data_IF_734258177239
#
_entry.id   IF_734258177239
#
_cell.length_a   1.000
_cell.length_b   1.000
_cell.length_c   1.000
_cell.angle_alpha   90.00
_cell.angle_beta   90.00
_cell.angle_gamma   90.00
#
_symmetry.space_group_name_H-M   'P 1'
#
loop_
_entity.id
_entity.type
_entity.pdbx_description
1 polymer ?
#
# COMPACT_ATOMS: atom_id res chain seq x y z
N UNK A 1 49.13 15.61 42.98
CA UNK A 1 48.20 14.90 41.75
C UNK A 1 46.42 14.97 42.43
N UNK A 2 45.74 15.93 41.73
CA UNK A 2 44.53 16.25 41.90
C UNK A 2 43.42 15.68 40.95
N UNK A 3 42.63 14.41 41.20
CA UNK A 3 41.90 13.99 40.32
C UNK A 3 40.78 14.71 40.33
N UNK A 4 40.28 15.73 39.06
CA UNK A 4 39.14 16.23 38.86
C UNK A 4 38.36 15.06 38.38
N UNK A 5 37.03 14.49 38.83
CA UNK A 5 36.34 13.47 38.22
C UNK A 5 35.05 14.39 38.31
N UNK A 6 34.92 14.94 36.47
CA UNK A 6 34.02 15.52 35.75
C UNK A 6 32.97 14.92 35.28
N UNK A 7 31.90 14.75 36.66
CA UNK A 7 30.50 14.48 36.47
C UNK A 7 30.00 14.95 35.24
N UNK A 8 29.87 14.35 34.10
CA UNK A 8 28.89 14.84 32.94
C UNK A 8 27.93 13.68 33.27
N UNK A 9 26.91 14.88 33.58
CA UNK A 9 25.17 14.76 33.87
C UNK A 9 25.17 15.13 32.54
N UNK A 10 24.59 13.80 31.80
CA UNK A 10 24.31 13.93 30.74
C UNK A 10 22.74 14.10 31.24
N UNK A 11 22.45 15.64 30.25
CA UNK A 11 21.04 15.85 30.33
C UNK A 11 20.23 15.22 28.68
N UNK A 12 19.86 13.67 29.17
CA UNK A 12 18.73 13.17 29.04
C UNK A 12 17.29 14.33 28.33
N UNK A 13 17.61 14.69 27.26
CA UNK A 13 17.12 15.63 26.43
C UNK A 13 15.32 14.75 26.45
N UNK A 14 14.67 14.88 27.23
CA UNK A 14 13.53 14.18 27.00
C UNK A 14 12.94 14.36 25.70
N UNK A 15 13.17 13.77 24.87
CA UNK A 15 12.33 14.20 23.56
C UNK A 15 11.00 13.85 23.86
N UNK A 16 10.28 15.16 23.65
CA UNK A 16 8.77 14.70 23.88
C UNK A 16 8.65 13.35 22.92
N UNK A 17 8.03 12.07 23.33
CA UNK A 17 7.28 11.33 22.75
C UNK A 17 6.35 11.61 21.73
N UNK A 18 6.80 12.17 20.40
CA UNK A 18 5.70 12.41 19.83
C UNK A 18 4.53 11.35 19.48
N UNK A 19 3.62 11.89 20.76
CA UNK A 19 2.28 10.74 20.81
C UNK A 19 1.72 11.09 19.51
N UNK A 20 1.76 9.46 19.25
CA UNK A 20 1.10 9.75 17.63
C UNK A 20 -0.16 10.23 17.45
N UNK A 21 -0.90 11.42 16.80
CA UNK A 21 -1.92 11.93 16.96
C UNK A 21 -2.98 11.02 16.80
N UNK A 22 -3.79 11.02 17.74
CA UNK A 22 -5.02 10.47 17.05
C UNK A 22 -5.35 10.55 15.86
N UNK A 23 -6.08 10.12 15.06
CA UNK A 23 -6.96 10.23 13.59
C UNK A 23 -8.24 11.07 14.05
N UNK A 24 -8.62 12.10 13.04
CA UNK A 24 -9.85 12.64 13.36
C UNK A 24 -10.98 11.96 13.42
N UNK A 25 -10.95 11.11 11.76
CA UNK A 25 -12.05 10.38 11.35
C UNK A 25 -11.34 8.74 11.25
N UNK A 26 -12.19 7.80 11.72
CA UNK A 26 -11.87 6.30 11.43
C UNK A 26 -13.54 5.84 10.71
N UNK A 27 -13.04 5.46 9.80
CA UNK A 27 -13.95 4.95 8.36
C UNK A 27 -13.60 3.35 8.73
N UNK A 28 -15.02 2.68 8.34
CA UNK A 28 -14.62 0.82 7.59
C UNK A 28 -15.22 1.15 6.28
N UNK A 29 -14.51 0.55 5.14
CA UNK A 29 -15.19 0.90 3.91
C UNK A 29 -15.23 -0.27 3.09
N UNK A 30 -16.15 -1.35 2.85
CA UNK A 30 -16.34 -2.62 2.21
C UNK A 30 -16.04 -1.86 0.42
N UNK A 31 -15.56 -2.86 0.38
CA UNK A 31 -14.83 -2.78 -1.19
C UNK A 31 -15.54 -4.34 -1.99
N UNK A 32 -16.32 -4.30 -2.71
CA UNK A 32 -17.09 -5.57 -3.40
C UNK A 32 -17.74 -4.60 -4.86
N UNK A 33 -16.32 -4.26 -5.86
CA UNK A 33 -16.59 -4.38 -7.24
C UNK A 33 -15.97 -4.82 -8.20
N UNK A 34 -16.17 -5.16 -9.69
CA UNK A 34 -15.98 -5.25 -10.51
C UNK A 34 -15.73 -4.23 -11.91
N UNK A 35 -14.39 -4.60 -12.35
CA UNK A 35 -13.90 -3.35 -13.78
C UNK A 35 -13.36 -4.21 -14.53
N UNK A 36 -13.08 -3.67 -15.25
CA UNK A 36 -12.71 -4.39 -16.67
C UNK A 36 -11.53 -3.42 -17.10
N UNK A 37 -10.40 -4.50 -17.19
CA UNK A 37 -9.34 -3.55 -17.94
C UNK A 37 -8.14 -4.37 -19.37
N UNK A 38 -7.81 -3.77 -19.81
CA UNK A 38 -7.10 -4.19 -21.34
C UNK A 38 -5.43 -4.24 -21.16
N UNK A 39 -5.10 -4.61 -19.98
CA UNK A 39 -3.50 -4.36 -19.58
C UNK A 39 -2.39 -5.09 -19.97
N UNK A 40 -3.41 -6.61 -20.34
CA UNK A 40 -3.02 -8.13 -21.15
C UNK A 40 -3.34 -8.38 -22.82
N UNK A 41 -3.66 -6.63 -23.02
CA UNK A 41 -4.13 -7.08 -24.47
C UNK A 41 -5.28 -7.27 -24.61
N UNK A 42 -6.06 -7.57 -23.68
CA UNK A 42 -7.34 -8.93 -24.24
C UNK A 42 -8.38 -8.28 -22.90
N UNK A 43 -9.50 -8.11 -22.70
CA UNK A 43 -9.83 -8.03 -21.50
C UNK A 43 -10.25 -8.90 -20.38
N UNK A 44 -10.01 -8.50 -19.34
CA UNK A 44 -9.22 -9.02 -17.84
C UNK A 44 -10.33 -8.33 -17.02
N UNK A 45 -11.32 -8.97 -16.74
CA UNK A 45 -12.24 -8.11 -15.14
C UNK A 45 -11.30 -8.72 -13.87
N UNK A 46 -11.56 -7.55 -13.12
CA UNK A 46 -10.83 -7.60 -12.30
C UNK A 46 -11.94 -7.46 -10.84
N UNK A 47 -11.83 -8.20 -10.08
CA UNK A 47 -13.06 -7.90 -8.90
C UNK A 47 -12.25 -8.16 -7.48
N UNK A 48 -11.95 -6.88 -6.84
CA UNK A 48 -11.97 -6.79 -5.82
C UNK A 48 -12.54 -7.00 -4.52
N UNK A 49 -12.39 -7.26 -3.57
CA UNK A 49 -13.30 -7.87 -2.17
C UNK A 49 -12.76 -7.32 -0.76
N UNK A 50 -12.66 -6.75 -0.37
CA UNK A 50 -12.59 -7.04 1.71
C UNK A 50 -13.37 -5.42 1.98
N UNK A 51 -12.58 -5.51 3.60
CA UNK A 51 -13.08 -4.43 4.39
C UNK A 51 -11.41 -3.25 4.42
N UNK A 52 -11.71 -2.04 4.75
CA UNK A 52 -10.46 -1.04 5.04
C UNK A 52 -10.97 -0.45 6.33
N UNK A 53 -10.14 -0.27 7.20
CA UNK A 53 -9.95 0.38 8.23
C UNK A 53 -9.24 1.58 8.00
N UNK A 54 -9.93 2.54 7.53
CA UNK A 54 -9.64 3.79 7.50
C UNK A 54 -9.17 4.80 8.00
N UNK A 55 -7.97 5.86 8.67
CA UNK A 55 -7.68 6.99 9.39
C UNK A 55 -7.40 7.90 8.57
N UNK A 56 -7.98 9.15 8.90
CA UNK A 56 -8.23 10.14 8.66
C UNK A 56 -7.68 11.02 9.57
N UNK A 57 -6.34 12.39 8.89
CA UNK A 57 -5.92 13.10 9.64
C UNK A 57 -6.23 14.39 8.90
N UNK A 58 -6.86 15.24 9.41
CA UNK A 58 -7.10 16.54 9.12
C UNK A 58 -6.34 17.91 9.84
N UNK A 59 -6.37 18.62 8.66
CA UNK A 59 -5.77 19.88 9.41
C UNK A 59 -6.95 21.31 10.01
N UNK A 60 -6.30 22.18 10.59
CA UNK A 60 -6.83 23.21 11.22
C UNK A 60 -8.75 23.57 10.21
N UNK A 61 -8.10 23.43 9.08
CA UNK A 61 -9.39 23.99 7.72
C UNK A 61 -10.53 23.02 7.49
N UNK A 62 -9.88 21.38 8.27
CA UNK A 62 -10.82 20.35 7.82
C UNK A 62 -9.83 19.64 6.59
N UNK A 63 -9.18 19.58 5.90
CA UNK A 63 -8.47 18.84 4.81
C UNK A 63 -8.17 18.09 5.05
N UNK A 64 -8.10 16.46 4.66
CA UNK A 64 -7.46 15.75 4.77
C UNK A 64 -6.01 15.90 4.59
N UNK A 65 -4.95 15.76 5.37
CA UNK A 65 -3.22 15.77 5.34
C UNK A 65 -2.65 14.41 4.91
N UNK A 66 -3.48 13.92 5.78
CA UNK A 66 -2.48 12.44 5.60
C UNK A 66 -3.82 10.81 6.13
N UNK A 67 -3.64 9.97 5.13
CA UNK A 67 -4.27 8.64 5.51
C UNK A 67 -3.93 7.38 5.66
N UNK A 68 -4.20 6.43 7.01
CA UNK A 68 -3.99 5.62 6.31
C UNK A 68 -4.44 4.46 6.58
N UNK A 69 -4.59 3.32 5.99
CA UNK A 69 -5.34 2.62 5.22
C UNK A 69 -4.87 1.04 6.25
N UNK A 70 -5.46 0.39 6.45
CA UNK A 70 -5.70 -1.46 6.90
C UNK A 70 -6.33 -1.94 6.44
N UNK A 71 -5.96 -3.50 5.82
CA UNK A 71 -6.81 -4.33 5.74
C UNK A 71 -7.19 -5.01 6.91
N UNK A 72 -8.46 -4.86 7.13
CA UNK A 72 -9.21 -5.67 8.20
C UNK A 72 -8.75 -7.25 8.04
N UNK A 73 -9.59 -7.90 7.16
CA UNK A 73 -9.69 -9.43 6.76
C UNK A 73 -8.61 -8.98 5.44
N UNK A 74 -8.57 -10.50 4.97
CA UNK A 74 -8.00 -10.52 3.62
C UNK A 74 -8.28 -9.70 2.08
N UNK A 75 -8.35 -8.58 1.60
CA UNK A 75 -8.15 -7.93 0.48
C UNK A 75 -7.86 -8.65 -0.26
N UNK A 76 -9.14 -9.45 -0.97
CA UNK A 76 -8.46 -10.16 -2.59
C UNK A 76 -9.03 -9.71 -3.63
N UNK A 77 -7.93 -9.25 -4.71
CA UNK A 77 -7.91 -8.82 -6.12
C UNK A 77 -7.76 -10.93 -6.84
N UNK A 78 -9.55 -10.27 -7.85
CA UNK A 78 -9.23 -11.58 -8.82
C UNK A 78 -9.12 -11.52 -9.95
N UNK A 79 -8.16 -11.40 -10.67
CA UNK A 79 -8.65 -11.44 -12.33
C UNK A 79 -8.66 -12.32 -12.76
N UNK A 80 -9.99 -12.18 -14.04
CA UNK A 80 -10.41 -13.40 -14.85
C UNK A 80 -10.26 -12.85 -16.47
N UNK A 81 -10.04 -13.68 -17.21
CA UNK A 81 -9.99 -13.74 -18.96
C UNK A 81 -11.43 -14.28 -18.95
N UNK A 82 -12.58 -13.35 -19.11
CA UNK A 82 -13.64 -14.10 -19.74
C UNK A 82 -14.11 -14.81 -21.04
N UNK A 83 -12.93 -14.79 -21.78
CA UNK A 83 -12.88 -15.49 -22.91
C UNK A 83 -12.50 -16.70 -22.58
N UNK A 84 -11.74 -17.50 -22.01
CA UNK A 84 -11.47 -19.01 -21.46
C UNK A 84 -11.44 -19.13 -19.73
N UNK A 85 -11.83 -18.18 -19.07
CA UNK A 85 -12.58 -18.08 -17.92
C UNK A 85 -11.51 -18.79 -16.39
N UNK A 86 -10.15 -18.51 -17.29
CA UNK A 86 -9.02 -18.71 -16.51
C UNK A 86 -9.17 -17.43 -15.42
N UNK A 87 -8.41 -17.41 -14.59
CA UNK A 87 -8.21 -16.37 -12.86
C UNK A 87 -7.52 -16.96 -12.02
N UNK A 88 -7.33 -15.83 -12.05
CA UNK A 88 -5.82 -15.78 -10.46
C UNK A 88 -6.41 -15.24 -9.31
N UNK A 89 -5.97 -15.44 -8.07
CA UNK A 89 -6.62 -14.50 -6.68
C UNK A 89 -5.36 -13.97 -6.53
N UNK A 90 -5.17 -12.45 -6.09
CA UNK A 90 -4.00 -12.05 -4.86
C UNK A 90 -4.88 -11.83 -3.35
N UNK A 91 -3.93 -12.02 -2.62
CA UNK A 91 -4.35 -11.47 -1.17
C UNK A 91 -3.41 -10.22 -0.63
N UNK A 92 -3.94 -9.56 -1.04
CA UNK A 92 -3.29 -8.35 -0.76
C UNK A 92 -2.87 -8.06 1.00
N UNK A 93 -2.00 -7.42 1.78
CA UNK A 93 -2.14 -7.44 3.43
C UNK A 93 -1.12 -6.63 3.53
N UNK A 94 -1.13 -5.38 4.56
CA UNK A 94 -0.28 -4.81 4.86
C UNK A 94 -1.06 -3.24 4.94
N UNK A 95 0.04 -2.01 5.69
CA UNK A 95 -0.38 -1.02 5.49
C UNK A 95 -0.33 0.21 3.99
N UNK A 96 -1.43 1.20 4.23
CA UNK A 96 -1.14 2.04 3.05
C UNK A 96 -1.31 3.41 3.92
N UNK A 97 -0.01 4.02 3.82
CA UNK A 97 0.12 5.55 4.50
C UNK A 97 0.02 6.73 3.10
N UNK A 98 -0.86 7.90 3.06
CA UNK A 98 -0.98 8.28 1.95
C UNK A 98 -0.68 9.92 2.60
N UNK A 99 0.04 10.47 2.41
CA UNK A 99 0.80 12.11 2.88
C UNK A 99 -0.25 13.32 1.51
N UNK A 100 -0.88 13.73 2.29
CA UNK A 100 -1.40 15.26 0.69
C UNK A 100 -0.67 16.39 1.12
N UNK A 101 0.09 17.49 0.22
CA UNK A 101 0.79 18.42 0.37
C UNK A 101 -0.07 19.61 -0.25
N UNK A 102 -0.02 20.75 0.43
CA UNK A 102 -0.70 21.93 0.09
C UNK A 102 -0.62 22.22 -1.63
N UNK A 103 0.43 22.05 -2.38
CA UNK A 103 0.95 22.23 -3.94
C UNK A 103 -0.07 20.75 -4.67
N UNK A 104 -0.88 20.44 -3.97
CA UNK A 104 -1.90 19.14 -4.48
C UNK A 104 -0.52 18.02 -4.65
N UNK A 105 0.99 18.02 -4.95
CA UNK A 105 1.62 16.46 -4.93
C UNK A 105 0.73 15.11 -3.61
N UNK A 106 1.48 14.21 -4.18
CA UNK A 106 0.75 13.18 -2.71
C UNK A 106 1.93 12.22 -2.79
N UNK A 107 2.13 12.04 -1.99
CA UNK A 107 3.11 11.07 -1.28
C UNK A 107 2.59 9.67 -0.41
N UNK A 108 2.45 8.39 -1.72
CA UNK A 108 1.82 7.10 -0.37
C UNK A 108 3.29 5.74 -0.54
N UNK A 109 3.18 5.49 0.33
CA UNK A 109 3.58 4.45 0.87
C UNK A 109 2.85 2.94 1.09
N UNK A 110 3.11 2.08 0.41
CA UNK A 110 2.49 0.78 0.25
C UNK A 110 3.45 -0.05 1.14
N UNK A 111 3.24 -1.27 1.99
CA UNK A 111 4.29 -2.05 2.62
C UNK A 111 3.24 -2.58 3.46
N UNK A 112 4.02 -4.13 2.73
CA UNK A 112 3.25 -5.37 2.97
C UNK A 112 3.85 -6.65 2.18
N UNK A 113 2.56 -7.65 2.23
CA UNK A 113 2.86 -8.71 1.03
C UNK A 113 1.55 -8.93 0.02
N UNK A 114 1.68 -8.63 -0.82
CA UNK A 114 0.88 -9.35 -1.78
C UNK A 114 1.03 -10.87 -2.42
N UNK A 115 0.04 -11.50 -2.37
CA UNK A 115 0.70 -13.07 -2.72
C UNK A 115 -0.37 -13.45 -4.45
N UNK A 116 -0.03 -13.78 -5.42
CA UNK A 116 -0.59 -14.38 -6.52
C UNK A 116 -0.92 -16.34 -6.27
N UNK A 117 -2.25 -16.38 -6.06
CA UNK A 117 -2.39 -17.99 -5.68
C UNK A 117 -2.93 -18.02 -7.20
N UNK A 118 -2.28 -18.99 -7.64
CA UNK A 118 -3.02 -20.13 -8.85
C UNK A 118 -3.67 -21.24 -7.89
N UNK A 119 -4.41 -21.51 -8.60
CA UNK A 119 -5.53 -22.44 -8.05
C UNK A 119 -4.34 -23.42 -7.77
N UNK A 120 -4.77 -24.69 -6.62
CA UNK A 120 -4.22 -25.27 -5.69
C UNK A 120 -3.63 -26.62 -6.89
N UNK A 121 -2.65 -26.78 -6.98
CA UNK A 121 -1.91 -27.61 -7.78
C UNK A 121 -1.44 -26.73 -9.32
N UNK A 122 -1.75 -25.65 -9.24
CA UNK A 122 -1.68 -25.16 -11.22
C UNK A 122 -0.90 -24.25 -11.04
N UNK A 123 0.61 -24.54 -11.11
CA UNK A 123 1.25 -22.80 -11.21
C UNK A 123 2.28 -22.40 -10.22
N UNK A 124 2.96 -21.41 -10.57
CA UNK A 124 3.37 -20.21 -9.80
C UNK A 124 3.00 -20.00 -8.92
N UNK A 125 3.24 -19.96 -7.53
CA UNK A 125 3.16 -18.49 -6.42
C UNK A 125 4.20 -17.48 -6.80
N UNK A 126 3.93 -16.28 -7.09
CA UNK A 126 4.56 -15.02 -6.97
C UNK A 126 3.78 -14.28 -5.81
N UNK A 127 5.46 -14.07 -5.01
CA UNK A 127 5.27 -13.49 -3.79
C UNK A 127 5.51 -12.22 -3.82
N UNK A 128 5.36 -11.44 -3.38
CA UNK A 128 5.92 -9.71 -3.27
C UNK A 128 5.43 -9.56 -2.11
N UNK A 129 6.74 -9.14 -1.69
CA UNK A 129 7.04 -8.24 0.17
C UNK A 129 8.17 -7.63 0.09
N UNK A 130 7.46 -6.47 0.51
CA UNK A 130 8.28 -5.05 0.94
C UNK A 130 7.80 -3.79 0.84
N UNK A 131 8.45 -2.87 0.69
CA UNK A 131 7.91 -1.63 0.40
C UNK A 131 7.85 -0.72 -0.87
N UNK A 132 6.88 -0.05 -1.14
CA UNK A 132 6.88 0.95 -2.47
C UNK A 132 7.02 2.19 -2.20
N UNK A 133 7.43 3.38 -2.76
CA UNK A 133 6.80 4.56 -2.56
C UNK A 133 6.41 5.51 -3.93
N UNK A 134 5.42 5.84 -3.98
CA UNK A 134 5.25 6.13 -5.07
C UNK A 134 4.48 7.82 -4.90
N UNK A 135 5.33 8.47 -6.06
CA UNK A 135 4.94 10.09 -5.92
C UNK A 135 4.56 10.34 -6.89
N UNK A 136 3.08 11.47 -6.46
CA UNK A 136 2.02 11.99 -7.49
C UNK A 136 2.56 13.52 -7.42
N UNK A 137 2.95 13.95 -8.31
CA UNK A 137 3.25 15.70 -9.01
C UNK A 137 1.74 16.29 -9.12
N UNK A 138 1.65 17.44 -8.67
CA UNK A 138 0.67 18.49 -8.99
C UNK A 138 -0.15 18.21 -10.30
N UNK A 139 0.48 17.73 -11.20
CA UNK A 139 0.36 17.50 -12.68
C UNK A 139 -0.29 16.20 -12.68
N UNK A 140 -0.48 15.28 -12.17
CA UNK A 140 -0.65 14.01 -12.05
C UNK A 140 0.17 13.14 -12.29
N UNK A 141 1.56 13.27 -12.31
CA UNK A 141 2.79 12.34 -12.82
C UNK A 141 2.78 11.51 -12.20
N UNK A 142 3.26 10.41 -12.08
CA UNK A 142 3.35 9.37 -11.27
C UNK A 142 5.05 9.17 -11.34
N UNK A 143 5.59 9.06 -9.99
CA UNK A 143 7.04 8.36 -9.77
C UNK A 143 7.28 7.27 -8.69
N UNK A 144 8.16 6.55 -9.14
CA UNK A 144 8.46 5.44 -7.68
C UNK A 144 9.81 6.05 -7.66
N UNK A 145 10.04 6.62 -6.31
CA UNK A 145 11.46 7.05 -6.21
C UNK A 145 11.86 5.77 -4.90
N UNK A 146 11.41 4.58 -4.54
CA UNK A 146 11.73 3.53 -3.93
C UNK A 146 10.69 2.67 -3.87
N UNK A 147 11.42 1.72 -3.83
CA UNK A 147 10.48 0.36 -4.26
C UNK A 147 12.06 -0.97 -3.43
N UNK A 148 11.23 -1.72 -2.94
CA UNK A 148 12.50 -2.84 -2.21
C UNK A 148 12.53 -4.07 -3.26
N UNK A 149 13.99 -4.44 -3.25
CA UNK A 149 14.40 -5.04 -4.58
C UNK A 149 13.35 -6.46 -5.05
N UNK A 150 12.73 -6.91 -3.83
CA UNK A 150 11.42 -8.09 -3.84
C UNK A 150 10.22 -7.19 -3.83
N UNK A 151 9.59 -5.94 -4.32
CA UNK A 151 8.88 -5.61 -5.16
C UNK A 151 9.02 -5.39 -6.86
N UNK A 152 8.56 -6.66 -7.31
CA UNK A 152 8.14 -6.27 -8.88
C UNK A 152 6.90 -5.35 -9.09
N UNK A 153 7.69 -4.31 -9.72
CA UNK A 153 6.31 -3.24 -10.53
C UNK A 153 5.72 -3.52 -11.38
N UNK A 154 6.33 -4.51 -12.54
CA UNK A 154 5.85 -5.18 -13.50
C UNK A 154 5.33 -6.71 -13.36
N UNK A 155 4.45 -6.74 -12.57
CA UNK A 155 4.07 -8.62 -12.54
C UNK A 155 3.04 -8.74 -13.63
N UNK A 156 2.77 -7.66 -14.57
CA UNK A 156 1.75 -7.95 -15.72
C UNK A 156 2.27 -8.84 -16.58
N UNK A 157 3.41 -9.50 -17.09
CA UNK A 157 3.64 -10.45 -17.90
C UNK A 157 3.38 -11.90 -17.47
N UNK A 158 3.55 -11.92 -16.48
CA UNK A 158 3.37 -13.03 -15.75
C UNK A 158 2.07 -13.92 -15.84
N UNK A 159 0.72 -13.05 -15.08
CA UNK A 159 -0.37 -12.42 -15.19
C UNK A 159 -0.92 -12.69 -16.36
N UNK A 160 -0.65 -12.02 -17.24
CA UNK A 160 -0.89 -12.13 -18.91
C UNK A 160 -0.66 -13.55 -19.62
N UNK A 161 0.49 -13.88 -19.39
CA UNK A 161 0.98 -15.34 -19.60
C UNK A 161 0.29 -16.36 -19.44
N UNK A 162 -0.55 -16.04 -17.92
CA UNK A 162 -1.17 -17.24 -17.10
C UNK A 162 -2.59 -17.01 -17.82
N UNK A 163 -3.09 -15.90 -18.03
CA UNK A 163 -4.48 -15.24 -18.09
C UNK A 163 -5.19 -16.23 -20.36
N UNK A 164 -3.80 -15.59 -20.76
CA UNK A 164 -3.95 -16.44 -22.01
C UNK A 164 -4.41 -17.84 -22.02
#
# INVERSE_FOLDING_TARGET
>A
MRLLVAAILGALALAPAALAAAPDVVTHRPIDRTQTTGVCGFPVEVHSEGIFTVWQYLDDAGNVVRERWHVERAFTVTWTNPANGKSIASVLGGPVFTEYFPDGSITQVVAGRERLFIARGEGPVAMQVGRVVFHVDPAGTETVPFATPQWDLDINPELCAYLA
#
